data_IF_712644152079
#
_entry.id   IF_712644152079
#
_cell.length_a   1.000
_cell.length_b   1.000
_cell.length_c   1.000
_cell.angle_alpha   90.00
_cell.angle_beta   90.00
_cell.angle_gamma   90.00
#
_symmetry.space_group_name_H-M   'P 1'
#
loop_
_entity.id
_entity.type
_entity.pdbx_description
1 polymer ?
#
# COMPACT_ATOMS: atom_id res chain seq x y z
N UNK A 1 13.07 0.63 -15.76
CA UNK A 1 11.79 0.31 -14.86
C UNK A 1 12.55 0.48 -13.38
N UNK A 2 12.01 1.31 -12.83
CA UNK A 2 11.58 1.38 -11.42
C UNK A 2 10.96 0.60 -10.99
N UNK A 3 12.05 -0.17 -9.94
CA UNK A 3 11.70 -1.02 -9.03
C UNK A 3 10.84 -0.74 -7.83
N UNK A 4 9.83 -0.98 -6.94
CA UNK A 4 9.20 -0.72 -6.23
C UNK A 4 8.81 -1.88 -5.38
N UNK A 5 9.66 -2.71 -5.26
CA UNK A 5 9.58 -4.15 -4.87
C UNK A 5 9.67 -3.66 -3.42
N UNK A 6 10.98 -2.83 -2.80
CA UNK A 6 11.46 -2.35 -1.98
C UNK A 6 10.58 -1.58 -0.37
N UNK A 7 9.69 -0.68 -1.57
CA UNK A 7 8.77 0.33 -1.11
C UNK A 7 7.67 0.07 -0.50
N UNK A 8 7.02 -1.49 -1.46
CA UNK A 8 5.81 -2.12 -1.26
C UNK A 8 5.82 -3.10 -0.16
N UNK A 9 7.04 -3.35 0.75
CA UNK A 9 7.33 -3.92 1.57
C UNK A 9 7.52 -3.48 2.88
N UNK A 10 8.26 -2.48 2.59
CA UNK A 10 7.84 -0.96 3.81
C UNK A 10 6.24 -0.54 3.88
N UNK A 11 5.67 -0.44 2.81
CA UNK A 11 4.38 0.14 3.09
C UNK A 11 3.23 -0.56 3.57
N UNK A 12 3.79 -1.91 3.32
CA UNK A 12 2.80 -3.31 4.18
C UNK A 12 2.91 -3.24 5.73
N UNK A 13 4.22 -3.15 6.11
CA UNK A 13 4.60 -3.46 7.73
C UNK A 13 3.81 -2.04 8.75
N UNK A 14 3.69 -0.43 7.58
CA UNK A 14 3.11 0.32 8.17
C UNK A 14 1.88 0.21 8.97
N UNK A 15 0.98 -0.34 8.35
CA UNK A 15 -0.72 -0.86 8.03
C UNK A 15 -0.81 -2.10 9.03
N UNK A 16 0.23 -2.32 9.19
CA UNK A 16 -0.01 -4.01 9.32
C UNK A 16 -0.66 -4.58 8.27
N UNK A 17 -0.06 -4.68 7.35
CA UNK A 17 -1.06 -5.96 5.70
C UNK A 17 0.34 -6.71 4.93
N UNK A 18 -0.99 -6.96 4.88
CA UNK A 18 -0.15 -8.26 3.16
C UNK A 18 -0.02 -7.36 1.97
N UNK A 19 1.56 -7.52 1.42
CA UNK A 19 1.83 -6.99 0.18
C UNK A 19 0.91 -6.66 -1.01
N UNK A 20 0.21 -7.71 -1.20
CA UNK A 20 -1.20 -7.90 -2.12
C UNK A 20 -2.54 -6.74 -1.95
N UNK A 21 -2.27 -6.03 -0.18
CA UNK A 21 -3.25 -5.15 0.23
C UNK A 21 -2.72 -3.88 0.19
N UNK A 22 -1.26 -3.67 -0.76
CA UNK A 22 -1.24 -2.25 -0.68
C UNK A 22 -1.61 -1.69 -2.16
N UNK A 23 -1.66 -0.57 -2.35
CA UNK A 23 -2.06 -0.36 -3.91
C UNK A 23 -1.44 1.64 -3.37
N UNK A 24 -0.29 1.74 -4.92
CA UNK A 24 0.46 2.06 -4.82
C UNK A 24 0.09 3.77 -6.03
N UNK A 25 0.03 4.73 -5.94
CA UNK A 25 -0.22 5.46 -7.17
C UNK A 25 0.78 5.64 -8.47
N UNK A 26 0.11 5.06 -9.63
CA UNK A 26 1.35 4.85 -10.95
C UNK A 26 1.67 6.43 -11.70
N UNK A 27 0.92 7.38 -10.84
CA UNK A 27 1.04 8.41 -11.46
C UNK A 27 2.29 9.18 -10.75
N UNK A 28 2.67 8.43 -9.39
CA UNK A 28 3.52 9.12 -8.64
C UNK A 28 4.29 8.01 -8.10
N UNK A 29 5.05 7.15 -9.35
CA UNK A 29 5.86 6.48 -8.80
C UNK A 29 7.32 7.26 -8.61
N UNK A 30 7.72 8.25 -9.26
CA UNK A 30 8.82 8.82 -8.77
C UNK A 30 8.42 8.91 -7.66
N UNK A 31 7.93 9.83 -7.05
CA UNK A 31 8.05 10.04 -5.22
C UNK A 31 7.76 9.16 -4.55
N UNK A 32 7.15 7.83 -4.78
CA UNK A 32 7.30 6.76 -3.98
C UNK A 32 8.51 5.79 -4.02
N UNK A 33 9.17 6.01 -5.34
CA UNK A 33 10.54 5.37 -5.14
C UNK A 33 11.22 6.22 -4.31
N UNK A 34 11.70 7.36 -4.09
CA UNK A 34 12.44 7.94 -3.25
C UNK A 34 11.99 7.84 -1.67
N UNK A 35 11.10 6.93 -1.66
CA UNK A 35 10.85 7.03 -0.09
C UNK A 35 11.54 5.22 0.19
N UNK A 36 12.75 5.59 0.46
CA UNK A 36 13.25 4.67 1.25
C UNK A 36 13.26 3.84 2.49
N UNK A 37 12.95 4.70 3.77
CA UNK A 37 12.66 4.66 4.72
C UNK A 37 10.95 4.46 5.51
N UNK A 38 10.60 3.97 6.56
CA UNK A 38 9.32 3.49 6.67
C UNK A 38 8.74 5.26 7.94
N UNK A 39 9.24 5.84 8.08
CA UNK A 39 8.76 7.65 8.23
C UNK A 39 8.34 7.94 7.19
N UNK A 40 9.02 8.21 6.15
CA UNK A 40 8.84 8.56 4.33
C UNK A 40 7.58 7.60 4.03
N UNK A 41 7.30 6.33 4.61
CA UNK A 41 6.29 5.89 3.60
C UNK A 41 4.77 6.12 4.73
N UNK A 42 5.29 6.69 5.63
CA UNK A 42 4.25 6.79 6.22
C UNK A 42 3.47 8.32 6.31
N UNK A 43 4.14 9.22 5.72
CA UNK A 43 4.00 10.42 5.11
C UNK A 43 2.69 10.16 4.00
N UNK A 44 3.46 9.56 3.09
CA UNK A 44 3.11 8.73 1.73
C UNK A 44 1.89 7.66 1.83
N UNK A 45 1.42 7.39 2.87
CA UNK A 45 0.06 6.63 3.28
C UNK A 45 -0.85 7.47 4.13
N UNK A 46 -0.62 8.65 4.72
CA UNK A 46 -0.79 9.53 4.83
C UNK A 46 -1.87 10.34 4.15
N UNK A 47 -1.20 10.78 3.12
CA UNK A 47 -1.15 11.31 1.96
C UNK A 47 -2.12 11.18 1.12
N UNK A 48 -1.90 9.79 0.88
CA UNK A 48 -3.45 9.10 0.34
C UNK A 48 -2.57 8.24 -1.23
N UNK A 49 -0.98 8.40 -1.62
CA UNK A 49 -0.40 7.60 -2.53
C UNK A 49 -0.44 6.40 -2.38
N UNK A 50 -0.45 6.13 -1.02
CA UNK A 50 -0.22 4.47 -0.74
C UNK A 50 -1.46 4.22 0.38
N UNK A 51 -2.41 3.29 -0.49
CA UNK A 51 -3.28 3.05 0.20
C UNK A 51 -3.64 1.22 0.01
N UNK A 52 -4.53 1.19 1.89
CA UNK A 52 -4.64 -0.11 2.02
C UNK A 52 -5.96 -0.57 1.30
N UNK A 53 -5.80 -1.37 0.28
CA UNK A 53 -7.12 -2.08 -0.13
C UNK A 53 -7.77 -2.85 1.07
N UNK A 54 -9.20 -2.93 0.72
CA UNK A 54 -10.23 -3.53 1.40
C UNK A 54 -9.92 -4.94 1.37
N UNK A 55 -10.41 -5.90 2.26
CA UNK A 55 -10.15 -7.33 2.38
C UNK A 55 -11.85 -7.54 1.49
N UNK A 56 -11.32 -9.00 0.45
CA UNK A 56 -12.73 -9.28 -0.33
C UNK A 56 -13.58 -10.02 1.32
N UNK A 57 -14.52 -9.26 0.85
CA UNK A 57 -16.01 -9.75 1.76
C UNK A 57 -16.57 -10.84 0.98
N UNK A 58 -17.14 -11.54 1.80
CA UNK A 58 -18.00 -13.35 1.00
C UNK A 58 -19.25 -12.57 1.78
N UNK A 59 -20.39 -12.67 0.81
CA UNK A 59 -21.46 -12.59 1.05
C UNK A 59 -21.91 -13.81 1.56
N UNK A 60 -22.94 -12.93 2.76
CA UNK A 60 -23.46 -13.94 4.17
C UNK A 60 -24.90 -13.74 3.55
N UNK A 61 -25.84 -13.36 2.71
CA UNK A 61 -27.54 -13.53 2.40
C UNK A 61 -28.26 -14.71 2.26
N UNK A 62 -27.13 -15.51 1.13
CA UNK A 62 -28.01 -16.77 1.79
C UNK A 62 -27.55 -17.85 2.75
N UNK A 63 -26.67 -17.50 3.67
CA UNK A 63 -26.28 -18.18 5.09
C UNK A 63 -26.89 -17.76 6.09
N UNK A 64 -28.00 -16.56 6.09
CA UNK A 64 -28.76 -16.15 7.06
C UNK A 64 -30.35 -16.35 6.66
#
# INVERSE_FOLDING_TARGET
>A
MVSLKLQKRLAASVPKCGRGKVWLDPNEVNEISMADFHQNTRKLVKDGFIIRKPTKIHSRSRAR
#
